data_IF_232166958771
#
_entry.id   IF_232166958771
#
_cell.length_a   1.000
_cell.length_b   1.000
_cell.length_c   1.000
_cell.angle_alpha   90.00
_cell.angle_beta   90.00
_cell.angle_gamma   90.00
#
_symmetry.space_group_name_H-M   'P 1'
#
loop_
_entity.id
_entity.type
_entity.pdbx_description
1 polymer ?
#
# COMPACT_ATOMS: atom_id res chain seq x y z
N UNK A 1 -0.99 16.21 -25.30
CA UNK A 1 0.25 15.53 -24.88
C UNK A 1 -0.04 14.08 -24.88
N UNK A 2 1.38 13.40 -25.05
CA UNK A 2 1.13 11.96 -25.44
C UNK A 2 1.05 11.49 -24.21
N UNK A 3 0.37 10.02 -24.06
CA UNK A 3 0.63 8.88 -22.88
C UNK A 3 1.79 8.16 -23.16
N UNK A 4 2.63 8.01 -22.08
CA UNK A 4 3.54 7.66 -21.72
C UNK A 4 3.47 5.69 -22.23
N UNK A 5 4.36 5.16 -22.92
CA UNK A 5 4.06 4.18 -22.63
C UNK A 5 4.11 3.19 -21.52
N UNK A 6 4.89 3.48 -20.50
CA UNK A 6 5.34 3.16 -19.25
C UNK A 6 3.67 3.43 -17.89
N UNK A 7 2.60 4.53 -18.56
CA UNK A 7 1.81 4.43 -17.84
C UNK A 7 1.04 3.14 -17.28
N UNK A 8 0.84 2.63 -17.77
CA UNK A 8 0.27 1.03 -17.14
C UNK A 8 1.04 0.28 -15.85
N UNK A 9 2.65 -0.05 -16.97
CA UNK A 9 3.18 -0.91 -15.91
C UNK A 9 3.81 0.15 -14.64
N UNK A 10 3.56 1.61 -14.19
CA UNK A 10 4.11 2.24 -13.32
C UNK A 10 3.03 2.19 -12.37
N UNK A 11 1.55 2.21 -13.05
CA UNK A 11 0.54 2.77 -12.11
C UNK A 11 -0.51 1.00 -11.70
N UNK A 12 -0.35 0.27 -11.94
CA UNK A 12 -0.70 -1.40 -11.82
C UNK A 12 -0.16 -1.64 -10.20
N UNK A 13 -1.02 -2.18 -9.50
CA UNK A 13 -0.72 -2.00 -7.82
C UNK A 13 0.63 -3.15 -7.54
N UNK A 14 0.20 -4.54 -8.71
CA UNK A 14 1.16 -5.91 -8.67
C UNK A 14 2.82 -5.44 -9.33
N UNK A 15 2.69 -4.35 -9.78
CA UNK A 15 4.30 -4.14 -10.05
C UNK A 15 5.08 -3.56 -9.07
N UNK A 16 4.57 -3.57 -7.49
CA UNK A 16 5.49 -3.62 -6.52
C UNK A 16 6.11 -4.76 -6.30
N UNK A 17 5.78 -5.94 -6.45
CA UNK A 17 5.51 -7.35 -6.19
C UNK A 17 6.24 -7.58 -7.26
N UNK A 18 5.96 -7.59 -8.68
CA UNK A 18 6.71 -7.25 -10.03
C UNK A 18 8.21 -6.71 -9.81
N UNK A 19 8.80 -5.84 -9.46
CA UNK A 19 9.69 -5.22 -9.62
C UNK A 19 10.92 -6.20 -8.15
N UNK A 20 10.17 -6.72 -7.27
CA UNK A 20 10.78 -6.44 -5.99
C UNK A 20 11.24 -8.43 -6.59
N UNK A 21 10.36 -8.99 -6.97
CA UNK A 21 10.40 -10.52 -7.60
C UNK A 21 11.80 -10.45 -9.08
N UNK A 22 12.03 -8.95 -10.16
CA UNK A 22 12.85 -9.32 -10.92
C UNK A 22 14.23 -8.64 -10.19
N UNK A 23 14.13 -7.67 -9.00
CA UNK A 23 15.58 -7.45 -8.29
C UNK A 23 15.66 -8.81 -7.61
N UNK A 24 15.11 -9.21 -6.66
CA UNK A 24 15.50 -10.92 -5.97
C UNK A 24 15.77 -12.07 -7.24
N UNK A 25 15.08 -12.10 -7.75
CA UNK A 25 15.14 -13.32 -8.54
C UNK A 25 14.04 -14.25 -7.75
N UNK A 26 13.44 -13.74 -7.38
CA UNK A 26 12.29 -14.80 -6.87
C UNK A 26 11.64 -15.29 -7.62
N UNK A 27 10.83 -16.56 -8.11
CA UNK A 27 10.01 -17.19 -8.63
C UNK A 27 8.93 -17.90 -8.29
N UNK A 28 8.61 -17.91 -7.14
CA UNK A 28 7.82 -18.52 -6.35
C UNK A 28 6.23 -17.82 -6.61
N UNK A 29 5.43 -17.89 -5.66
CA UNK A 29 3.90 -17.29 -5.49
C UNK A 29 4.37 -15.44 -5.49
N UNK A 30 3.71 -14.94 -6.33
CA UNK A 30 3.53 -13.45 -6.47
C UNK A 30 1.85 -13.65 -6.83
N UNK A 31 2.02 -12.29 -5.53
CA UNK A 31 0.22 -12.11 -5.28
C UNK A 31 0.27 -10.82 -4.33
N UNK A 32 -0.33 -9.67 -4.75
CA UNK A 32 -0.62 -8.42 -4.28
C UNK A 32 -2.19 -7.91 -3.66
N UNK A 33 -2.47 -8.23 -2.60
CA UNK A 33 -4.14 -7.69 -2.17
C UNK A 33 -4.11 -6.62 -2.24
N UNK A 34 -5.14 -6.83 -2.26
CA UNK A 34 -5.41 -5.34 -2.14
C UNK A 34 -7.39 -4.63 -1.14
N UNK A 35 -6.61 -4.61 0.02
CA UNK A 35 -7.78 -4.14 1.74
C UNK A 35 -7.90 -3.10 1.78
N UNK A 36 -7.83 -1.46 1.42
CA UNK A 36 -7.46 -0.32 1.93
C UNK A 36 -6.50 0.29 2.99
N UNK A 37 -6.45 0.26 4.42
CA UNK A 37 -5.74 0.69 5.45
C UNK A 37 -5.22 -1.05 6.00
N UNK A 38 -6.08 -1.72 5.26
CA UNK A 38 -5.74 -3.06 5.99
C UNK A 38 -4.50 -4.01 5.24
N UNK A 39 -4.37 -3.44 4.36
CA UNK A 39 -3.99 -4.25 2.91
C UNK A 39 -1.92 -4.96 3.70
N UNK A 40 -1.66 -4.26 4.25
CA UNK A 40 -0.10 -4.51 4.58
C UNK A 40 -0.09 -5.80 5.53
N UNK A 41 -1.39 -5.84 6.38
CA UNK A 41 -1.78 -7.26 7.31
C UNK A 41 -2.74 -8.26 6.52
N UNK A 42 -3.13 -8.11 5.63
CA UNK A 42 -3.84 -8.90 4.51
C UNK A 42 -2.48 -9.76 3.52
N UNK A 43 -1.77 -9.15 3.26
CA UNK A 43 -0.35 -9.63 2.25
C UNK A 43 0.22 -10.32 3.61
N UNK A 44 0.55 -10.19 4.66
CA UNK A 44 0.97 -10.71 5.94
C UNK A 44 0.49 -11.82 5.96
N UNK A 45 -0.64 -12.16 6.34
CA UNK A 45 -1.76 -12.87 6.38
C UNK A 45 -1.30 -14.13 5.48
N UNK A 46 -1.44 -13.54 4.18
CA UNK A 46 -1.65 -14.52 3.13
C UNK A 46 -0.76 -15.12 2.47
N UNK A 47 0.66 -14.80 2.77
CA UNK A 47 2.23 -15.23 3.34
C UNK A 47 2.04 -16.46 4.18
N UNK A 48 1.98 -15.78 5.78
CA UNK A 48 1.60 -16.87 6.30
C UNK A 48 0.68 -18.36 6.29
N UNK A 49 -0.24 -18.22 5.64
CA UNK A 49 -1.39 -19.11 5.40
C UNK A 49 -0.59 -20.13 3.96
N UNK A 50 -0.35 -19.17 3.07
CA UNK A 50 0.92 -19.81 1.96
C UNK A 50 1.51 -20.89 2.12
N UNK A 51 2.59 -20.46 3.72
CA UNK A 51 3.92 -21.25 4.01
C UNK A 51 2.64 -22.40 4.95
N UNK A 52 1.96 -21.64 5.65
CA UNK A 52 1.27 -23.00 6.72
C UNK A 52 0.84 -24.29 5.47
N UNK A 53 0.24 -23.96 4.57
CA UNK A 53 -0.17 -25.12 3.75
C UNK A 53 0.66 -25.90 2.77
N UNK A 54 1.90 -24.86 3.11
CA UNK A 54 3.04 -26.15 2.19
C UNK A 54 3.25 -25.86 0.55
N UNK A 55 2.62 -24.59 0.16
CA UNK A 55 2.39 -24.04 -0.84
C UNK A 55 4.47 -23.12 -1.50
N UNK A 56 4.59 -22.57 -0.23
CA UNK A 56 6.17 -22.24 -0.15
C UNK A 56 6.94 -22.39 1.20
N UNK A 57 7.98 -22.00 1.07
CA UNK A 57 9.20 -22.96 1.66
C UNK A 57 9.30 -21.28 2.74
N UNK A 58 8.92 -19.91 2.01
CA UNK A 58 8.99 -18.63 2.25
C UNK A 58 8.96 -17.57 1.40
N UNK A 59 8.14 -16.11 2.23
CA UNK A 59 7.66 -15.14 1.29
C UNK A 59 8.02 -13.88 2.19
N UNK A 60 8.61 -12.78 0.82
CA UNK A 60 8.69 -12.14 1.37
C UNK A 60 6.88 -11.31 1.28
N UNK A 61 6.51 -10.34 2.56
CA UNK A 61 5.23 -9.70 2.71
C UNK A 61 5.51 -8.67 2.94
N UNK A 62 4.50 -7.94 2.64
CA UNK A 62 4.60 -6.50 3.35
C UNK A 62 3.72 -5.26 2.79
N UNK A 63 3.71 -4.25 2.78
CA UNK A 63 2.84 -2.95 1.74
C UNK A 63 3.39 -2.15 1.85
N UNK A 64 3.01 -1.61 0.10
CA UNK A 64 3.72 0.01 0.08
C UNK A 64 2.77 1.04 -0.51
N UNK A 65 2.71 2.24 -0.29
CA UNK A 65 1.97 3.53 -0.18
C UNK A 65 3.13 4.53 -0.92
N UNK A 66 2.38 5.08 -1.60
CA UNK A 66 3.22 7.02 -2.20
C UNK A 66 1.70 7.71 -2.47
N UNK A 67 0.65 7.56 -1.80
CA UNK A 67 -0.30 8.34 -2.10
C UNK A 67 -0.65 9.68 -1.58
N UNK A 68 0.54 10.68 -1.23
CA UNK A 68 0.81 12.01 -0.99
C UNK A 68 0.85 12.95 -2.49
N UNK A 69 -0.38 12.67 -3.11
CA UNK A 69 -0.02 13.63 -4.28
C UNK A 69 -1.88 14.48 -4.06
N UNK A 70 -1.91 15.50 -4.64
CA UNK A 70 -3.02 16.57 -4.81
C UNK A 70 -4.49 15.91 -4.92
N UNK A 71 -4.45 15.03 -5.78
CA UNK A 71 -5.62 14.51 -5.99
C UNK A 71 -6.05 13.18 -5.54
N UNK A 72 -5.43 12.35 -4.57
CA UNK A 72 -5.79 11.94 -2.98
C UNK A 72 -5.79 12.53 -2.16
N UNK A 73 -5.31 13.70 -1.47
CA UNK A 73 -5.22 14.64 -0.62
C UNK A 73 -6.33 15.20 -0.96
N UNK A 74 -7.19 15.63 -1.80
CA UNK A 74 -8.36 16.39 -2.41
C UNK A 74 -9.46 14.98 -1.70
N UNK A 75 -9.31 13.92 -2.57
CA UNK A 75 -10.43 12.97 -2.31
C UNK A 75 -10.43 12.64 -0.73
N UNK A 76 -9.93 12.39 0.00
CA UNK A 76 -9.60 12.01 1.98
C UNK A 76 -9.97 13.28 2.29
N UNK A 77 -9.59 14.29 2.11
CA UNK A 77 -10.12 15.84 2.68
C UNK A 77 -11.45 16.15 2.20
N UNK A 78 -12.14 16.09 0.81
CA UNK A 78 -13.78 15.84 1.04
C UNK A 78 -14.17 15.07 1.40
N UNK A 79 -14.21 13.97 1.96
CA UNK A 79 -15.00 12.31 2.79
C UNK A 79 -14.08 13.22 4.34
N UNK A 80 -13.46 14.12 4.44
CA UNK A 80 -13.59 14.23 5.99
C UNK A 80 -12.75 13.37 6.97
N UNK A 81 -11.75 12.29 5.54
CA UNK A 81 -10.87 11.58 6.27
C UNK A 81 -9.53 12.22 7.26
N UNK A 82 -9.24 13.32 6.12
CA UNK A 82 -8.46 14.08 6.96
C UNK A 82 -8.63 15.16 8.29
N UNK A 83 -7.59 15.28 8.86
CA UNK A 83 -7.29 16.03 9.77
C UNK A 83 -7.38 17.70 9.34
N UNK A 84 -7.81 18.77 9.95
CA UNK A 84 -8.44 20.22 9.34
C UNK A 84 -6.92 21.27 10.85
N UNK A 85 -6.50 20.48 11.15
CA UNK A 85 -5.16 21.05 12.06
C UNK A 85 -4.52 21.79 11.38
N UNK A 86 -3.84 22.61 10.80
CA UNK A 86 -2.58 23.23 9.87
C UNK A 86 -1.73 24.06 10.64
N UNK A 87 -2.07 24.67 11.81
CA UNK A 87 -1.48 25.34 12.75
C UNK A 87 -0.04 24.93 13.30
N UNK A 88 -0.90 23.41 14.12
CA UNK A 88 -0.29 22.53 14.82
C UNK A 88 0.06 21.13 13.44
N UNK A 89 0.93 20.77 12.76
CA UNK A 89 0.87 19.92 12.14
C UNK A 89 1.64 18.42 13.06
N UNK A 90 2.47 18.61 13.79
CA UNK A 90 3.30 18.03 14.66
C UNK A 90 2.29 16.99 15.39
N UNK A 91 0.95 18.21 16.03
CA UNK A 91 0.17 17.33 16.56
C UNK A 91 -1.32 17.04 16.28
N UNK A 92 -1.60 17.03 14.69
CA UNK A 92 -2.35 16.58 13.98
C UNK A 92 -3.06 15.24 14.33
N UNK A 93 -2.26 14.36 14.14
CA UNK A 93 -2.23 12.72 14.42
C UNK A 93 -2.38 12.46 15.64
N UNK A 94 -3.75 12.60 16.42
CA UNK A 94 -3.77 12.43 17.92
C UNK A 94 -4.97 10.99 18.50
N UNK A 95 -4.73 9.50 17.71
CA UNK A 95 -5.32 8.94 18.22
C UNK A 95 -6.39 8.81 19.92
N UNK A 96 -7.62 8.74 19.62
CA UNK A 96 -8.08 8.70 21.00
C UNK A 96 -7.91 9.98 21.85
N UNK A 97 -7.84 10.82 21.32
CA UNK A 97 -7.65 12.57 21.97
C UNK A 97 -9.08 12.60 21.94
N UNK A 98 -9.22 13.41 22.90
CA UNK A 98 -10.87 13.99 22.55
C UNK A 98 -10.93 15.38 22.02
N UNK A 99 -10.20 16.07 21.33
CA UNK A 99 -10.17 16.95 20.52
C UNK A 99 -9.45 17.03 19.06
N UNK A 100 -9.34 15.18 19.21
CA UNK A 100 -8.72 15.15 17.15
C UNK A 100 -9.93 15.52 16.50
#
# INVERSE_FOLDING_TARGET
RKVSPFMVPMMIINMAVGIISIKTGFKGTSFSPVSACATGNHAIGEAFLNIRHGYSDAILAGGSEASINPLAYAGFSRMRAMSTNNDEPMKASRPFDKNR
#
